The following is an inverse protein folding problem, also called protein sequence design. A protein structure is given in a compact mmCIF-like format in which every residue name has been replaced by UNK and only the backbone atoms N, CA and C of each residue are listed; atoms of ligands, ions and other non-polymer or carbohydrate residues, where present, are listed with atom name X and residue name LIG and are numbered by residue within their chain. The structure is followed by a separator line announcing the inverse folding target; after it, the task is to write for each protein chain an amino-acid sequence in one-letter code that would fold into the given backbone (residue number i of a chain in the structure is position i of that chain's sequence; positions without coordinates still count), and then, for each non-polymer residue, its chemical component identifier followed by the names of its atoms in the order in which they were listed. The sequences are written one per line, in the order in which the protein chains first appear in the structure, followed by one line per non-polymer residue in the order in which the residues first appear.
data_IF_735501936970
#
_entry.id   IF_735501936970
#
_cell.length_a   1.000
_cell.length_b   1.000
_cell.length_c   1.000
_cell.angle_alpha   90.00
_cell.angle_beta   90.00
_cell.angle_gamma   90.00
#
_symmetry.space_group_name_H-M   'P 1'
#
loop_
_entity.id
_entity.type
_entity.pdbx_description
1 polymer ?
#
# COMPACT_ATOMS: atom_id res chain seq x y z
N UNK A 1 12.01 21.13 26.16
CA UNK A 1 11.16 19.58 25.83
C UNK A 1 11.33 19.44 25.24
N UNK A 2 12.46 17.91 25.46
CA UNK A 2 12.87 16.96 24.33
C UNK A 2 12.14 16.12 23.91
N UNK A 3 11.83 15.75 22.61
CA UNK A 3 11.61 14.60 21.98
C UNK A 3 12.62 14.42 20.92
N UNK A 4 13.42 13.59 21.58
CA UNK A 4 14.48 12.41 20.85
C UNK A 4 13.42 11.05 20.20
N UNK A 5 13.30 10.98 19.15
CA UNK A 5 13.01 10.02 18.03
C UNK A 5 14.46 9.40 17.63
N UNK A 6 14.75 9.30 17.94
CA UNK A 6 16.51 8.57 17.40
C UNK A 6 16.00 8.23 15.74
N UNK A 7 16.91 8.10 14.85
CA UNK A 7 17.21 8.23 13.56
C UNK A 7 17.78 7.46 13.87
N UNK A 8 17.15 5.79 13.63
CA UNK A 8 17.60 4.32 13.37
C UNK A 8 18.57 4.38 12.37
N UNK A 9 19.86 4.18 12.58
CA UNK A 9 21.33 3.79 11.49
C UNK A 9 20.10 2.84 10.61
N UNK A 10 19.68 2.98 9.56
CA UNK A 10 19.37 1.76 8.48
C UNK A 10 20.43 1.03 8.03
N UNK A 11 21.25 0.68 8.20
CA UNK A 11 22.54 -0.22 7.62
C UNK A 11 22.10 -0.92 6.69
N UNK A 12 22.21 -0.09 5.14
CA UNK A 12 21.87 -1.22 4.05
C UNK A 12 21.22 -0.05 3.49
N UNK A 13 20.96 0.95 3.38
CA UNK A 13 20.55 2.41 2.81
C UNK A 13 20.78 2.91 2.46
N UNK A 14 20.99 2.71 0.92
CA UNK A 14 22.19 4.32 0.23
C UNK A 14 21.17 5.48 0.05
N UNK A 15 19.59 5.37 -0.27
CA UNK A 15 19.27 6.58 -0.27
C UNK A 15 17.76 6.15 -0.08
N UNK A 16 16.71 7.05 0.07
CA UNK A 16 15.48 7.50 -0.13
C UNK A 16 14.84 7.55 -1.18
N UNK A 17 14.17 6.55 -1.94
CA UNK A 17 13.49 7.14 -3.18
C UNK A 17 11.73 8.05 -2.91
N UNK A 18 11.21 7.68 -2.32
CA UNK A 18 10.51 8.35 -2.04
C UNK A 18 9.71 8.13 -0.75
N UNK A 19 9.46 9.48 0.50
CA UNK A 19 9.10 9.67 1.20
C UNK A 19 7.95 8.89 1.49
N UNK A 20 7.80 8.21 2.97
CA UNK A 20 6.75 7.31 3.37
C UNK A 20 5.24 8.31 3.67
N UNK A 21 5.41 9.59 3.81
CA UNK A 21 4.17 10.47 3.21
C UNK A 21 3.70 10.61 1.81
N UNK A 22 4.84 10.72 0.80
CA UNK A 22 4.13 10.67 -0.55
C UNK A 22 3.74 9.47 -0.87
N UNK A 23 3.86 8.16 -0.34
CA UNK A 23 3.38 7.22 -0.58
C UNK A 23 2.39 7.20 0.00
N UNK A 24 2.03 7.34 1.29
CA UNK A 24 0.82 7.46 1.66
C UNK A 24 -0.40 8.35 0.84
N UNK A 25 0.20 9.84 0.83
CA UNK A 25 -0.65 10.38 0.28
C UNK A 25 -1.36 9.92 -1.43
N UNK A 26 -0.01 9.33 -2.11
CA UNK A 26 -0.47 8.57 -3.87
C UNK A 26 -1.41 7.74 -3.55
N UNK A 27 -1.81 6.33 -2.24
CA UNK A 27 -2.32 5.57 -1.82
C UNK A 27 -3.66 6.30 -1.86
N UNK A 28 -3.89 7.56 -1.09
CA UNK A 28 -5.46 7.84 -0.64
C UNK A 28 -6.02 8.40 -2.07
N UNK A 29 -4.67 8.64 -2.68
CA UNK A 29 -5.45 9.63 -4.23
C UNK A 29 -6.12 8.16 -5.11
N UNK A 30 -5.43 7.12 -4.88
CA UNK A 30 -5.47 6.29 -5.91
C UNK A 30 -7.01 5.88 -5.39
N UNK A 31 -7.17 5.46 -3.88
CA UNK A 31 -8.26 5.28 -3.21
C UNK A 31 -9.39 6.02 -3.49
N UNK A 32 -9.15 7.26 -3.81
CA UNK A 32 -10.25 7.96 -4.46
C UNK A 32 -10.91 7.61 -5.67
N UNK A 33 -9.70 7.33 -6.75
CA UNK A 33 -9.90 7.47 -7.95
C UNK A 33 -10.93 5.91 -8.14
N UNK A 34 -10.75 4.89 -7.48
CA UNK A 34 -11.26 3.71 -7.63
C UNK A 34 -12.39 4.01 -6.83
N UNK A 35 -12.96 4.39 -5.86
CA UNK A 35 -13.97 4.45 -5.32
C UNK A 35 -14.95 5.20 -6.59
N UNK A 36 -14.62 6.34 -7.13
CA UNK A 36 -15.15 7.01 -8.19
C UNK A 36 -15.77 6.17 -9.31
N UNK A 37 -14.70 5.09 -9.53
CA UNK A 37 -14.81 3.90 -10.67
C UNK A 37 -15.57 2.54 -9.93
N UNK A 38 -15.66 2.87 -8.55
CA UNK A 38 -16.38 1.19 -8.62
C UNK A 38 -17.79 1.57 -7.09
N UNK A 39 -18.36 2.86 -8.10
CA UNK A 39 -19.47 3.26 -6.84
C UNK A 39 -20.69 2.00 -6.39
N UNK A 40 -20.72 1.11 -7.45
CA UNK A 40 -22.08 0.16 -6.77
C UNK A 40 -21.54 -1.18 -6.70
N UNK A 41 -19.90 -1.24 -7.73
CA UNK A 41 -19.24 -2.22 -7.24
C UNK A 41 -18.91 -2.68 -5.96
N UNK A 42 -18.96 -4.29 -6.02
CA UNK A 42 -18.02 -4.63 -4.90
C UNK A 42 -16.77 -5.75 -5.42
N UNK A 43 -15.22 -4.75 -5.68
CA UNK A 43 -14.38 -5.21 -6.43
C UNK A 43 -13.49 -6.17 -5.86
N UNK A 44 -12.97 -7.26 -6.71
CA UNK A 44 -11.97 -8.43 -5.81
C UNK A 44 -10.84 -7.52 -5.97
N UNK A 45 -10.03 -6.92 -4.98
CA UNK A 45 -8.39 -7.15 -5.07
C UNK A 45 -7.46 -8.24 -5.08
N UNK A 46 -7.03 -8.87 -5.50
CA UNK A 46 -5.86 -9.95 -5.75
C UNK A 46 -4.60 -9.61 -5.47
N UNK A 47 -3.77 -9.61 -4.34
CA UNK A 47 -2.67 -9.38 -4.26
C UNK A 47 -1.91 -10.82 -4.55
N UNK A 48 -0.37 -10.09 -5.41
CA UNK A 48 0.47 -10.99 -5.27
C UNK A 48 1.35 -11.27 -4.38
N UNK A 49 1.53 -11.99 -4.08
CA UNK A 49 3.00 -12.41 -2.88
C UNK A 49 4.17 -12.59 -3.60
N UNK A 50 5.25 -11.99 -2.51
CA UNK A 50 4.81 -11.28 -0.65
C UNK A 50 5.12 -9.67 -0.93
N UNK A 51 5.63 -9.21 -1.72
CA UNK A 51 5.66 -7.98 -1.66
C UNK A 51 4.04 -6.84 -1.63
N UNK A 52 3.54 -7.10 -2.23
CA UNK A 52 2.13 -6.58 -2.63
C UNK A 52 1.37 -6.08 -1.24
N UNK A 53 1.97 -7.16 -0.03
CA UNK A 53 0.87 -7.37 1.20
C UNK A 53 0.94 -6.01 1.69
N UNK A 54 1.97 -4.88 1.97
CA UNK A 54 1.88 -3.90 2.52
C UNK A 54 1.04 -2.82 1.60
N UNK A 55 1.44 -2.69 0.71
CA UNK A 55 0.74 -1.40 -0.40
C UNK A 55 -0.96 -1.77 -0.26
N UNK A 56 -0.93 -3.35 -0.36
CA UNK A 56 -2.52 -3.53 -0.56
C UNK A 56 -3.24 -3.19 0.78
N UNK A 57 -2.70 -3.52 1.80
CA UNK A 57 -3.29 -3.31 3.17
C UNK A 57 -3.62 -1.82 3.69
N UNK A 58 -2.39 -1.11 2.76
CA UNK A 58 -2.89 0.59 2.97
C UNK A 58 -3.55 1.32 2.08
N UNK A 59 -3.96 0.47 0.75
CA UNK A 59 -4.89 0.74 -0.06
C UNK A 59 -6.38 0.45 0.25
N UNK A 60 -6.37 -0.92 0.86
CA UNK A 60 -7.98 -1.41 1.36
C UNK A 60 -8.51 -0.51 2.46
N UNK A 61 -7.32 0.01 3.15
CA UNK A 61 -7.54 0.68 4.50
C UNK A 61 -8.13 2.49 4.25
N UNK A 62 -7.90 2.94 2.94
CA UNK A 62 -7.60 3.76 2.53
C UNK A 62 -9.46 4.27 1.51
N UNK A 63 -9.48 3.09 0.80
CA UNK A 63 -10.83 2.97 -0.01
C UNK A 63 -12.18 2.86 1.07
N UNK A 64 -13.18 3.66 0.24
CA UNK A 64 -14.57 3.41 1.42
C UNK A 64 -15.26 2.67 0.92
N UNK A 65 -15.18 2.32 -0.41
CA UNK A 65 -16.30 0.91 -1.22
C UNK A 65 -16.05 -0.67 -0.36
N UNK A 66 -17.11 -1.31 -0.40
CA UNK A 66 -16.75 -2.61 0.04
C UNK A 66 -16.38 -3.52 -0.82
N UNK A 67 -14.53 -4.29 -0.30
CA UNK A 67 -14.45 -5.17 -1.32
C UNK A 67 -14.09 -6.34 -0.66
N UNK A 68 -13.66 -7.27 -1.81
CA UNK A 68 -13.09 -9.13 -1.75
C UNK A 68 -11.82 -8.77 -1.76
N UNK A 69 -10.93 -9.55 -0.97
CA UNK A 69 -9.54 -9.63 -0.72
C UNK A 69 -9.42 -11.13 -1.08
N UNK A 70 -8.45 -11.73 -2.10
CA UNK A 70 -7.97 -12.25 -2.45
C UNK A 70 -6.05 -12.39 -2.42
N UNK A 71 -5.37 -13.55 -1.98
CA UNK A 71 -3.61 -13.52 -2.58
C UNK A 71 -3.65 -14.51 -3.51
N UNK A 72 -2.51 -14.12 -4.51
CA UNK A 72 -2.27 -15.42 -5.47
C UNK A 72 -0.87 -15.56 -5.10
N UNK A 73 -0.04 -16.78 -4.99
CA UNK A 73 1.50 -17.04 -4.42
C UNK A 73 1.61 -17.68 -6.30
N UNK A 74 2.35 -16.81 -6.88
CA UNK A 74 3.13 -17.20 -8.07
C UNK A 74 4.54 -17.50 -7.71
N UNK A 75 4.82 -18.54 -8.04
CA UNK A 75 6.45 -18.84 -8.82
C UNK A 75 6.80 -18.64 -9.80
N UNK A 76 7.87 -17.51 -10.13
CA UNK A 76 8.75 -17.38 -11.22
C UNK A 76 9.18 -18.76 -11.56
N UNK A 77 8.88 -19.22 -13.05
CA UNK A 77 9.10 -20.13 -13.57
C UNK A 77 10.89 -19.70 -14.07
N UNK A 78 11.69 -20.05 -13.68
CA UNK A 78 12.84 -19.42 -13.47
C UNK A 78 13.22 -20.36 -15.18
#
# INVERSE_FOLDING_TARGET
MDTSTGKRKDRGVERVLIEADAVQTRIRELAAELDAIYQTETPLLIGVLTGAVTFMSDLMRAMDAELKIDFMAVSSYG
#
